data_IF_294423961251
#
_entry.id   IF_294423961251
#
_cell.length_a   1.000
_cell.length_b   1.000
_cell.length_c   1.000
_cell.angle_alpha   90.00
_cell.angle_beta   90.00
_cell.angle_gamma   90.00
#
_symmetry.space_group_name_H-M   'P 1'
#
loop_
_entity.id
_entity.type
_entity.pdbx_description
1 polymer ?
#
# COMPACT_ATOMS: atom_id res chain seq x y z
N UNK A 1 16.58 -30.78 40.25
CA UNK A 1 17.02 -29.78 39.12
C UNK A 1 17.35 -29.86 38.10
N UNK A 2 18.12 -31.16 37.24
CA UNK A 2 18.07 -30.74 36.04
C UNK A 2 16.79 -30.97 35.18
N UNK A 3 15.81 -31.43 35.35
CA UNK A 3 14.16 -31.34 34.55
C UNK A 3 13.57 -29.61 34.88
N UNK A 4 13.98 -28.84 36.07
CA UNK A 4 13.77 -27.70 36.38
C UNK A 4 14.29 -26.83 35.10
N UNK A 5 15.67 -27.12 34.51
CA UNK A 5 16.38 -26.21 33.82
C UNK A 5 16.09 -26.94 32.41
N UNK A 6 15.40 -27.75 32.35
CA UNK A 6 14.96 -28.09 30.93
C UNK A 6 13.65 -27.59 30.78
N UNK A 7 13.08 -27.59 31.69
CA UNK A 7 11.67 -26.85 31.75
C UNK A 7 11.53 -25.45 31.46
N UNK A 8 12.38 -24.48 31.97
CA UNK A 8 13.07 -23.07 31.73
C UNK A 8 13.45 -23.23 30.56
N UNK A 9 14.33 -23.77 30.04
CA UNK A 9 14.41 -23.68 27.97
C UNK A 9 13.63 -24.06 27.13
N UNK A 10 12.77 -24.89 27.56
CA UNK A 10 11.65 -25.02 26.20
C UNK A 10 10.46 -23.56 26.63
N UNK A 11 10.22 -23.32 27.65
CA UNK A 11 9.50 -22.18 28.18
C UNK A 11 10.08 -21.28 27.11
N UNK A 12 11.26 -20.39 27.37
CA UNK A 12 12.27 -19.73 26.36
C UNK A 12 12.38 -19.82 25.03
N UNK A 13 12.53 -21.18 24.80
CA UNK A 13 12.38 -21.20 23.13
C UNK A 13 11.12 -20.79 22.44
N UNK A 14 9.87 -21.46 23.02
CA UNK A 14 8.57 -21.22 22.89
C UNK A 14 8.06 -19.76 23.17
N UNK A 15 8.71 -19.25 23.89
CA UNK A 15 8.60 -17.88 23.43
C UNK A 15 8.54 -16.94 22.59
N UNK A 16 10.44 -17.07 22.48
CA UNK A 16 11.13 -16.62 20.85
C UNK A 16 10.40 -17.30 19.99
N UNK A 17 9.92 -17.94 19.78
CA UNK A 17 9.37 -18.97 18.73
C UNK A 17 8.12 -18.40 18.45
N UNK A 18 7.48 -17.85 19.32
CA UNK A 18 6.17 -16.58 19.15
C UNK A 18 6.05 -15.80 19.13
N UNK A 19 7.09 -14.80 19.46
CA UNK A 19 7.41 -13.74 19.54
C UNK A 19 7.89 -13.52 18.16
N UNK A 20 8.48 -14.32 17.61
CA UNK A 20 9.69 -14.49 16.29
C UNK A 20 8.11 -14.32 14.89
N UNK A 21 7.29 -15.42 15.34
CA UNK A 21 6.18 -15.52 14.63
C UNK A 21 5.11 -14.67 14.62
N UNK A 22 5.15 -13.52 15.62
CA UNK A 22 4.08 -12.73 15.65
C UNK A 22 4.91 -11.80 14.80
N UNK A 23 5.87 -11.35 15.14
CA UNK A 23 6.72 -10.25 14.11
C UNK A 23 6.46 -10.25 12.55
N UNK A 24 6.90 -11.59 12.55
CA UNK A 24 7.57 -12.10 11.25
C UNK A 24 6.13 -12.18 10.65
N UNK A 25 4.67 -12.68 11.38
CA UNK A 25 3.55 -12.48 10.76
C UNK A 25 2.57 -11.07 10.39
N UNK A 26 3.55 -10.16 11.67
CA UNK A 26 2.61 -8.78 11.80
C UNK A 26 3.26 -8.00 11.03
N UNK A 27 4.73 -8.12 10.03
CA UNK A 27 4.99 -7.39 9.47
C UNK A 27 4.80 -7.57 8.22
N UNK A 28 4.04 -6.96 7.51
CA UNK A 28 3.79 -6.50 6.05
C UNK A 28 4.84 -5.32 5.16
N UNK A 29 5.98 -6.06 4.31
CA UNK A 29 6.93 -5.63 3.81
C UNK A 29 6.49 -4.37 3.01
N UNK A 30 5.44 -4.66 1.85
CA UNK A 30 4.85 -4.17 0.81
C UNK A 30 5.08 -2.48 0.68
N UNK A 31 4.01 -2.08 1.14
CA UNK A 31 4.43 -1.09 2.07
C UNK A 31 5.40 -0.03 2.74
N UNK A 32 6.37 -0.65 2.99
CA UNK A 32 7.63 -0.11 3.45
C UNK A 32 8.43 -0.50 2.04
N UNK A 33 8.43 -1.13 1.63
CA UNK A 33 9.21 -1.37 0.49
C UNK A 33 8.77 -0.03 -0.64
N UNK A 34 7.60 -0.49 -1.29
CA UNK A 34 6.99 0.72 -1.86
C UNK A 34 7.05 1.63 -1.46
N UNK A 35 6.62 2.12 -0.09
CA UNK A 35 7.26 4.13 0.51
C UNK A 35 8.67 4.45 0.37
N UNK A 36 9.60 3.44 0.76
CA UNK A 36 11.03 3.66 0.40
C UNK A 36 11.15 4.07 -1.14
N UNK A 37 10.88 3.19 -2.07
CA UNK A 37 11.11 3.57 -3.76
C UNK A 37 10.48 4.91 -3.63
N UNK A 38 9.02 5.02 -3.40
CA UNK A 38 8.50 6.43 -3.81
C UNK A 38 9.21 7.76 -2.96
N UNK A 39 9.74 7.49 -1.89
CA UNK A 39 10.59 8.71 -0.83
C UNK A 39 12.02 9.07 -2.31
N UNK A 40 12.52 7.38 -2.40
CA UNK A 40 13.37 8.05 -3.37
C UNK A 40 13.31 8.44 -4.85
N UNK A 41 12.54 8.40 -5.23
CA UNK A 41 11.59 8.65 -6.80
C UNK A 41 11.25 10.22 -6.14
N UNK A 42 10.92 10.93 -4.96
CA UNK A 42 10.72 11.65 -4.35
C UNK A 42 9.34 12.29 -4.67
N UNK A 43 8.28 10.97 -4.85
CA UNK A 43 7.03 11.10 -5.10
C UNK A 43 6.38 11.60 -3.59
N UNK A 44 5.60 12.34 -3.67
CA UNK A 44 4.54 12.92 -2.86
C UNK A 44 3.44 11.50 -2.07
N UNK A 45 3.73 11.25 -0.49
CA UNK A 45 2.44 10.51 -0.14
C UNK A 45 1.60 11.25 0.11
N UNK A 46 0.05 11.18 -0.65
CA UNK A 46 -0.79 11.82 -0.01
C UNK A 46 -1.94 11.53 0.94
N UNK A 47 -2.17 12.65 2.16
CA UNK A 47 -2.84 12.44 3.39
C UNK A 47 -4.19 12.62 3.07
N UNK A 48 -4.26 14.13 2.49
CA UNK A 48 -5.89 14.70 2.11
C UNK A 48 -5.90 14.59 1.01
N UNK A 49 -6.91 15.22 0.92
CA UNK A 49 -8.33 15.00 -0.65
C UNK A 49 -7.80 16.05 -1.57
N UNK A 50 -6.97 17.33 -0.65
CA UNK A 50 -6.38 18.32 -1.49
C UNK A 50 -5.42 18.57 -2.23
N UNK A 51 -4.32 17.31 -1.48
CA UNK A 51 -3.37 16.57 -2.64
C UNK A 51 -3.84 16.27 -3.34
N UNK A 52 -4.83 15.61 -3.54
CA UNK A 52 -5.69 14.71 -4.84
C UNK A 52 -6.09 15.62 -5.50
N UNK A 53 -6.29 16.96 -5.58
CA UNK A 53 -7.07 17.93 -6.30
C UNK A 53 -7.22 17.34 -7.75
N UNK A 54 -6.11 17.12 -8.41
CA UNK A 54 -5.79 16.90 -9.83
C UNK A 54 -7.29 15.60 -10.06
N UNK A 55 -7.40 14.93 -9.00
CA UNK A 55 -7.99 13.65 -9.66
C UNK A 55 -9.28 13.92 -9.25
N UNK A 56 -10.00 15.11 -8.78
CA UNK A 56 -11.24 15.63 -8.56
C UNK A 56 -12.15 15.49 -10.02
N UNK A 57 -11.21 16.83 -10.80
CA UNK A 57 -11.60 16.69 -11.95
C UNK A 57 -11.71 15.42 -12.63
N UNK A 58 -11.31 14.78 -12.59
CA UNK A 58 -11.52 13.24 -13.57
C UNK A 58 -11.96 12.45 -12.94
N UNK A 59 -12.63 12.07 -11.52
CA UNK A 59 -13.66 11.85 -11.15
C UNK A 59 -14.91 11.76 -11.32
N UNK A 60 -14.94 13.27 -11.27
CA UNK A 60 -16.40 14.13 -11.87
C UNK A 60 -16.45 13.78 -13.43
N UNK A 61 -15.39 13.84 -14.42
CA UNK A 61 -15.58 14.01 -15.64
C UNK A 61 -15.97 12.64 -16.15
N UNK A 62 -15.04 11.84 -15.35
CA UNK A 62 -15.31 9.73 -15.87
C UNK A 62 -15.65 9.42 -14.08
N UNK A 63 -17.06 8.93 -14.60
CA UNK A 63 -17.49 8.38 -13.36
C UNK A 63 -17.10 6.94 -13.66
N UNK A 64 -16.39 6.32 -14.39
CA UNK A 64 -15.84 5.32 -15.05
C UNK A 64 -14.24 5.15 -14.66
N UNK A 65 -13.88 6.41 -13.67
CA UNK A 65 -12.45 6.27 -13.54
C UNK A 65 -11.53 4.62 -13.03
N UNK A 66 -11.42 3.86 -13.83
CA UNK A 66 -10.82 2.55 -13.01
C UNK A 66 -9.62 2.56 -13.24
N UNK A 67 -8.98 1.30 -12.55
CA UNK A 67 -8.02 1.25 -12.40
C UNK A 67 -6.90 0.51 -13.67
N UNK A 68 -5.98 0.89 -14.40
CA UNK A 68 -5.26 0.33 -15.24
C UNK A 68 -4.50 -1.04 -14.77
N UNK A 69 -4.52 -1.33 -13.46
CA UNK A 69 -3.42 -2.17 -13.48
C UNK A 69 -3.64 -2.59 -11.83
N UNK A 70 -3.38 -3.80 -11.34
CA UNK A 70 -3.93 -4.16 -10.03
C UNK A 70 -2.57 -5.02 -9.94
N UNK A 71 -2.32 -5.24 -8.35
CA UNK A 71 -1.37 -5.94 -7.48
C UNK A 71 -1.75 -6.62 -6.79
N UNK A 72 -1.61 -8.21 -6.19
CA UNK A 72 -1.91 -8.75 -5.34
C UNK A 72 -0.36 -9.43 -4.68
N UNK A 73 -0.20 -8.69 -3.24
CA UNK A 73 0.95 -9.10 -2.41
C UNK A 73 0.54 -9.96 -1.17
N UNK A 74 -0.70 -10.34 -1.25
CA UNK A 74 -1.38 -10.89 -0.50
C UNK A 74 -1.71 -10.06 0.79
N UNK A 75 -1.41 -10.22 1.73
CA UNK A 75 -2.29 -8.96 2.68
C UNK A 75 -2.10 -7.64 2.14
N UNK A 76 -1.01 -7.12 1.57
CA UNK A 76 -1.44 -5.64 0.84
C UNK A 76 -1.80 -6.16 -0.77
N UNK A 77 -2.91 -5.06 -1.00
CA UNK A 77 -3.55 -4.66 -2.69
C UNK A 77 -2.74 -3.87 -2.75
N UNK A 78 -2.43 -3.24 -4.72
CA UNK A 78 -2.24 -2.38 -4.74
C UNK A 78 -3.21 -1.74 -6.24
N UNK A 79 -4.15 -0.42 -6.29
CA UNK A 79 -4.53 -0.13 -7.69
C UNK A 79 -3.57 1.09 -8.34
N UNK A 80 -3.33 0.80 -9.48
CA UNK A 80 -2.65 1.95 -10.19
C UNK A 80 -4.02 3.09 -11.31
N UNK A 81 -4.17 3.79 -11.04
CA UNK A 81 -4.54 4.96 -12.07
C UNK A 81 -4.08 5.71 -12.90
N UNK A 82 -4.17 5.88 -14.31
CA UNK A 82 -3.50 6.54 -15.01
C UNK A 82 -5.06 7.77 -15.54
N UNK A 83 -4.85 9.48 -15.30
CA UNK A 83 -5.40 10.29 -15.94
C UNK A 83 -5.29 10.35 -17.25
N UNK A 84 -5.63 11.01 -18.22
CA UNK A 84 -5.97 11.14 -19.41
C UNK A 84 -4.87 11.51 -20.27
N UNK A 85 -4.18 11.05 -20.98
CA UNK A 85 -3.37 11.56 -21.85
C UNK A 85 -1.23 11.88 -20.93
N UNK A 86 -1.70 10.70 -19.75
CA UNK A 86 -0.53 10.99 -19.13
C UNK A 86 -0.09 11.91 -17.97
N UNK A 87 -1.41 12.17 -17.68
CA UNK A 87 -1.46 13.83 -16.68
C UNK A 87 -1.09 13.50 -15.19
N UNK A 88 -1.37 12.56 -14.85
CA UNK A 88 -1.23 12.07 -13.84
C UNK A 88 -1.49 10.87 -13.40
N UNK A 89 -0.58 10.42 -12.78
CA UNK A 89 -0.87 8.79 -12.08
C UNK A 89 -0.86 8.53 -10.75
N UNK A 90 -1.55 7.58 -10.34
CA UNK A 90 -2.31 7.55 -9.09
C UNK A 90 -2.32 5.87 -8.32
N UNK A 91 -1.03 6.20 -7.39
CA UNK A 91 -0.92 4.48 -6.75
C UNK A 91 -1.67 4.66 -5.03
N UNK A 92 -2.54 3.52 -5.01
CA UNK A 92 -2.92 3.18 -3.52
C UNK A 92 -2.88 1.94 -3.69
N UNK A 93 -2.38 1.86 -1.79
CA UNK A 93 -2.29 0.27 -1.59
C UNK A 93 -3.46 0.36 -0.35
N UNK A 94 -3.81 -0.56 -0.26
CA UNK A 94 -4.89 -1.51 1.16
C UNK A 94 -4.29 -2.41 1.25
N UNK A 95 -4.22 -2.89 2.32
CA UNK A 95 -4.24 -4.03 3.36
C UNK A 95 -5.84 -4.70 4.38
N UNK A 96 -5.52 -5.61 4.69
CA UNK A 96 -6.28 -6.43 5.77
C UNK A 96 -6.90 -5.66 6.84
N UNK A 97 -6.22 -4.63 7.36
CA UNK A 97 -5.92 -3.68 8.17
C UNK A 97 -7.65 -2.66 7.84
N UNK A 98 -7.22 -2.26 6.59
CA UNK A 98 -7.77 -0.97 5.89
C UNK A 98 -9.11 -1.21 5.58
N UNK A 99 -9.50 -0.17 4.96
CA UNK A 99 -11.01 -0.36 3.84
C UNK A 99 -10.52 -0.89 2.53
N UNK A 100 -10.93 -2.21 2.23
CA UNK A 100 -11.01 -2.55 0.64
C UNK A 100 -11.15 -1.64 -0.49
N UNK A 101 -10.07 -1.55 -1.69
CA UNK A 101 -10.41 -1.13 -2.61
C UNK A 101 -10.73 -1.90 -3.84
N UNK A 102 -11.03 -3.36 -4.19
CA UNK A 102 -11.86 -4.12 -4.91
C UNK A 102 -12.73 -3.79 -5.44
N UNK A 103 -13.84 -2.75 -4.61
CA UNK A 103 -15.08 -2.24 -5.59
C UNK A 103 -14.81 -1.23 -6.62
N UNK A 104 -16.08 -1.47 -7.53
CA UNK A 104 -16.13 -0.41 -8.93
C UNK A 104 -15.75 1.23 -8.46
N UNK A 105 -15.97 1.57 -7.36
CA UNK A 105 -15.64 3.02 -6.70
C UNK A 105 -14.89 3.34 -5.86
N UNK A 106 -13.42 2.64 -6.03
CA UNK A 106 -11.86 2.49 -5.56
C UNK A 106 -11.69 4.14 -5.55
N UNK A 107 -11.62 4.62 -6.75
CA UNK A 107 -10.97 5.98 -6.70
C UNK A 107 -11.64 7.11 -6.29
N UNK A 108 -13.06 6.94 -5.84
CA UNK A 108 -14.24 7.88 -5.01
C UNK A 108 -13.58 8.04 -3.86
N UNK A 109 -13.42 6.53 -3.17
CA UNK A 109 -12.88 6.30 -1.78
C UNK A 109 -11.75 6.61 -1.34
N UNK A 110 -10.47 6.65 -2.11
CA UNK A 110 -9.26 6.80 -2.47
C UNK A 110 -9.42 8.59 -1.86
N UNK A 111 -10.51 8.85 -2.41
CA UNK A 111 -10.68 10.54 -3.23
C UNK A 111 -11.05 11.32 -1.44
N UNK A 112 -11.98 10.68 -0.76
CA UNK A 112 -12.64 11.03 0.15
C UNK A 112 -12.05 10.54 1.29
N UNK A 113 -11.07 9.87 1.39
CA UNK A 113 -10.56 9.56 2.89
C UNK A 113 -9.00 8.72 2.20
N UNK A 114 -8.10 9.39 1.89
CA UNK A 114 -6.82 9.43 1.67
C UNK A 114 -5.67 8.88 2.45
N UNK A 115 -5.73 8.83 3.72
CA UNK A 115 -5.42 9.22 5.16
C UNK A 115 -5.76 7.62 5.34
N UNK A 116 -6.51 7.08 4.90
CA UNK A 116 -6.95 5.55 5.39
C UNK A 116 -6.24 4.82 4.73
N UNK A 117 -5.19 4.70 3.91
CA UNK A 117 -4.98 3.37 2.73
C UNK A 117 -3.29 3.41 3.71
N UNK A 118 -2.47 2.42 3.34
CA UNK A 118 -1.41 2.15 3.73
C UNK A 118 -0.26 3.51 2.80
N UNK A 119 -0.81 3.30 1.92
CA UNK A 119 -0.13 4.22 1.02
C UNK A 119 -1.07 4.72 -0.04
N UNK A 120 -0.88 6.18 -0.42
CA UNK A 120 -1.92 6.39 -1.75
C UNK A 120 -0.70 7.91 -1.82
N UNK A 121 -0.01 7.95 -3.70
CA UNK A 121 1.21 8.54 -4.01
C UNK A 121 0.18 8.87 -5.34
N UNK A 122 0.56 10.16 -5.92
CA UNK A 122 0.41 10.83 -7.16
C UNK A 122 1.66 11.31 -7.52
N UNK A 123 1.30 11.30 -9.11
CA UNK A 123 2.82 11.24 -9.48
C UNK A 123 2.18 12.41 -10.56
N UNK A 124 2.73 13.64 -10.88
CA UNK A 124 2.42 14.54 -12.35
C UNK A 124 3.62 14.52 -12.32
N UNK A 125 3.64 15.28 -14.21
CA UNK A 125 2.90 14.48 -14.94
C UNK A 125 3.58 12.53 -14.84
N UNK A 126 2.55 11.86 -15.57
CA UNK A 126 2.67 10.27 -15.49
C UNK A 126 4.19 9.96 -16.08
N UNK A 127 5.22 9.79 -15.35
CA UNK A 127 6.45 9.14 -15.69
C UNK A 127 7.19 7.70 -15.25
N UNK A 128 5.74 7.10 -15.01
CA UNK A 128 5.81 5.75 -14.67
C UNK A 128 6.30 5.13 -13.56
N UNK A 129 7.11 6.35 -12.60
CA UNK A 129 7.77 6.14 -11.47
C UNK A 129 6.74 4.94 -10.40
N UNK A 130 5.41 5.50 -10.46
CA UNK A 130 4.77 5.06 -10.04
C UNK A 130 4.43 3.37 -9.61
N UNK A 131 4.40 3.04 -11.11
CA UNK A 131 4.13 1.75 -11.47
C UNK A 131 5.77 1.05 -11.29
N UNK A 132 6.77 1.33 -11.47
CA UNK A 132 8.02 0.99 -11.17
C UNK A 132 8.36 0.56 -9.99
N UNK A 133 7.97 1.37 -9.22
CA UNK A 133 7.85 0.97 -7.55
C UNK A 133 6.99 -0.41 -7.21
N UNK A 134 5.62 0.13 -7.83
CA UNK A 134 5.03 -1.41 -7.49
C UNK A 134 5.63 -2.59 -8.01
N UNK A 135 6.17 -2.71 -9.06
CA UNK A 135 6.93 -3.63 -9.84
C UNK A 135 8.15 -4.20 -9.44
N UNK A 136 9.09 -2.96 -8.41
CA UNK A 136 9.72 -4.07 -8.07
C UNK A 136 9.72 -4.86 -6.45
N UNK A 137 8.33 -4.18 -6.05
CA UNK A 137 7.95 -5.08 -4.93
C UNK A 137 7.31 -6.70 -5.08
N UNK A 138 6.86 -6.49 -6.32
CA UNK A 138 6.69 -7.55 -6.48
C UNK A 138 7.54 -9.12 -7.15
N UNK A 139 8.08 -9.04 -7.22
CA UNK A 139 9.84 -9.71 -7.35
C UNK A 139 10.52 -9.63 -9.10
#
# INVERSE_FOLDING_TARGET
MKWLIALVVLCAGLAFATAAYVVLWNRDPVPNEVGACLREAKLPLVRSADGLSVLRAEIEANPRFAPVRRWDWGRTKGLLFRGEAGRFALLALWNDRGPSLAGSNAAERIYATPARYSIVSLEVPDEGRLELCAEKASG
#
